data_IF_460336259683
#
_entry.id   IF_460336259683
#
_cell.length_a   1.000
_cell.length_b   1.000
_cell.length_c   1.000
_cell.angle_alpha   90.00
_cell.angle_beta   90.00
_cell.angle_gamma   90.00
#
_symmetry.space_group_name_H-M   'P 1'
#
loop_
_entity.id
_entity.type
_entity.pdbx_description
1 polymer ?
#
# COMPACT_ATOMS: atom_id res chain seq x y z
N UNK A 1 1.98 14.78 -7.58
CA UNK A 1 1.60 16.05 -7.14
C UNK A 1 0.96 15.58 -5.48
N UNK A 2 0.02 14.54 -5.58
CA UNK A 2 -0.02 13.70 -3.95
C UNK A 2 1.28 13.01 -3.18
N UNK A 3 1.83 12.23 -4.30
CA UNK A 3 2.85 11.41 -3.92
C UNK A 3 3.88 12.55 -2.64
N UNK A 4 4.02 13.57 -3.26
CA UNK A 4 5.12 14.67 -2.61
C UNK A 4 4.17 15.34 -1.69
N UNK A 5 3.37 15.67 -1.40
CA UNK A 5 2.19 15.88 -0.61
C UNK A 5 2.53 15.12 1.20
N UNK A 6 2.05 13.58 0.57
CA UNK A 6 2.35 12.96 1.18
C UNK A 6 3.35 12.15 1.90
N UNK A 7 4.82 12.04 1.00
CA UNK A 7 5.99 12.19 1.14
C UNK A 7 6.48 13.97 2.43
N UNK A 8 5.71 14.67 1.82
CA UNK A 8 6.09 15.85 3.26
C UNK A 8 5.45 16.14 4.20
N UNK A 9 3.94 14.76 4.37
CA UNK A 9 3.86 15.00 5.62
C UNK A 9 4.35 13.68 6.62
N UNK A 10 5.09 13.06 5.79
CA UNK A 10 5.35 11.69 6.19
C UNK A 10 6.42 12.50 7.39
N UNK A 11 7.22 12.71 6.76
CA UNK A 11 8.56 13.93 7.15
C UNK A 11 8.19 14.40 7.93
N UNK A 12 7.46 15.41 8.13
CA UNK A 12 6.89 16.39 9.19
C UNK A 12 6.43 15.45 10.08
N UNK A 13 5.63 14.95 9.99
CA UNK A 13 5.31 13.82 11.34
C UNK A 13 6.59 13.19 12.00
N UNK A 14 7.27 12.47 11.32
CA UNK A 14 8.76 11.94 11.63
C UNK A 14 9.34 13.14 12.47
N UNK A 15 9.34 14.33 11.26
CA UNK A 15 10.12 15.56 12.33
C UNK A 15 9.99 15.71 13.67
N UNK A 16 8.44 15.95 13.89
CA UNK A 16 7.74 16.15 15.15
C UNK A 16 7.72 14.70 15.69
N UNK A 17 8.15 14.16 16.02
CA UNK A 17 8.14 12.47 16.60
C UNK A 17 7.00 12.18 16.98
N UNK A 18 5.76 11.94 16.07
CA UNK A 18 4.62 11.67 15.85
C UNK A 18 4.91 9.90 15.35
N UNK A 19 3.94 9.23 16.42
CA UNK A 19 3.67 7.69 16.04
C UNK A 19 2.81 7.58 15.14
N UNK A 20 2.29 8.35 14.59
CA UNK A 20 0.78 8.16 13.42
C UNK A 20 1.72 7.65 12.16
N UNK A 21 1.13 6.59 11.65
CA UNK A 21 1.84 6.40 10.15
C UNK A 21 -0.02 6.72 9.26
N UNK A 22 0.94 7.48 8.08
CA UNK A 22 0.20 7.51 6.41
C UNK A 22 0.13 5.84 5.92
N UNK A 23 -1.89 5.65 5.65
CA UNK A 23 -1.48 4.79 4.47
C UNK A 23 -2.19 5.59 3.50
N UNK A 24 -1.34 4.82 2.24
CA UNK A 24 -1.44 5.20 0.47
C UNK A 24 -2.64 4.25 0.32
N UNK A 25 -3.64 5.50 -0.16
CA UNK A 25 -4.98 4.12 -1.05
C UNK A 25 -5.46 4.91 -2.38
N UNK A 26 -5.68 6.19 -2.08
CA UNK A 26 -6.20 7.30 -3.58
C UNK A 26 -4.55 7.33 -4.24
N UNK A 27 -5.18 6.95 -5.64
CA UNK A 27 -3.52 7.21 -6.61
C UNK A 27 -2.66 6.12 -6.62
N UNK A 28 -2.66 5.09 -5.78
CA UNK A 28 -2.00 3.65 -5.56
C UNK A 28 -2.96 2.50 -5.76
N UNK A 29 -2.93 2.39 -7.02
CA UNK A 29 -3.59 1.09 -7.55
C UNK A 29 -3.06 -0.41 -8.32
N UNK A 30 -2.23 0.58 -9.56
CA UNK A 30 -1.68 -1.04 -9.85
C UNK A 30 -0.67 -1.16 -9.20
N UNK A 31 0.65 -1.75 -9.36
CA UNK A 31 2.22 -2.52 -8.71
C UNK A 31 3.21 -1.63 -9.11
N UNK A 32 2.89 -0.65 -10.21
CA UNK A 32 3.66 0.17 -10.91
C UNK A 32 3.75 1.60 -9.77
N UNK A 33 2.08 1.87 -9.12
CA UNK A 33 1.91 2.67 -8.45
C UNK A 33 2.23 2.88 -7.33
N UNK A 34 2.25 1.80 -6.96
CA UNK A 34 2.68 0.91 -5.46
C UNK A 34 4.18 1.28 -5.01
N UNK A 35 5.01 0.59 -6.05
CA UNK A 35 6.14 0.66 -6.30
C UNK A 35 6.71 2.40 -6.28
N UNK A 36 6.32 3.17 -7.19
CA UNK A 36 6.59 4.72 -6.83
C UNK A 36 6.11 5.18 -5.52
N UNK A 37 5.43 4.88 -5.07
CA UNK A 37 4.98 5.20 -3.40
C UNK A 37 5.86 4.54 -2.46
N UNK A 38 6.51 3.22 -2.64
CA UNK A 38 7.43 2.79 -1.79
C UNK A 38 8.97 3.22 -1.74
N UNK A 39 9.49 3.55 -3.17
CA UNK A 39 10.77 3.82 -3.41
C UNK A 39 10.58 5.43 -3.01
N UNK A 40 9.46 6.29 -3.33
CA UNK A 40 8.98 7.69 -2.60
C UNK A 40 9.42 7.87 -0.62
N UNK A 41 9.13 6.33 -0.48
CA UNK A 41 9.21 6.47 0.95
C UNK A 41 7.98 7.06 1.42
N UNK A 42 6.94 7.57 0.72
CA UNK A 42 6.16 8.38 0.56
C UNK A 42 4.76 8.34 1.92
N UNK A 43 4.46 7.19 2.12
CA UNK A 43 3.64 6.84 3.18
C UNK A 43 4.34 5.25 4.05
N UNK A 44 4.16 5.50 5.67
CA UNK A 44 4.93 3.91 5.88
C UNK A 44 3.80 2.66 6.08
N UNK A 45 2.87 2.62 5.41
CA UNK A 45 1.60 2.05 4.61
C UNK A 45 1.11 1.83 3.13
N UNK A 46 0.86 0.86 2.49
CA UNK A 46 0.10 1.06 1.31
C UNK A 46 -0.70 0.02 1.80
N UNK A 47 -2.25 0.47 0.90
CA UNK A 47 -3.36 -0.17 0.73
C UNK A 47 -2.93 -1.58 -0.34
N UNK A 48 -2.83 -2.42 -0.36
CA UNK A 48 -3.16 -3.43 -1.66
C UNK A 48 -4.29 -4.04 -1.87
N UNK A 49 -4.94 -3.41 -3.19
CA UNK A 49 -6.40 -3.46 -3.28
C UNK A 49 -6.57 -4.87 -4.06
N UNK A 50 -6.36 -6.22 -3.65
CA UNK A 50 -6.37 -7.47 -4.48
C UNK A 50 -7.19 -7.77 -5.82
N UNK A 51 -8.73 -6.60 -5.54
CA UNK A 51 -9.09 -6.88 -6.49
C UNK A 51 -8.51 -6.04 -8.37
N UNK A 52 -7.74 -5.42 -7.86
CA UNK A 52 -7.44 -4.30 -8.79
C UNK A 52 -6.49 -4.45 -9.07
N UNK A 53 -5.83 -5.49 -8.49
CA UNK A 53 -4.26 -5.77 -8.67
C UNK A 53 -4.42 -7.09 -9.90
N UNK A 54 -5.47 -7.61 -9.90
CA UNK A 54 -5.86 -8.51 -10.96
C UNK A 54 -5.61 -10.01 -10.96
N UNK A 55 -4.38 -10.28 -11.42
CA UNK A 55 -3.62 -12.02 -10.77
C UNK A 55 -3.43 -11.77 -9.10
N UNK A 56 -3.36 -12.82 -8.90
CA UNK A 56 -2.72 -13.12 -6.89
C UNK A 56 -1.16 -12.83 -7.14
N UNK A 57 -0.51 -13.11 -8.17
CA UNK A 57 0.63 -12.96 -8.12
C UNK A 57 1.15 -11.34 -8.26
N UNK A 58 0.50 -10.74 -8.59
CA UNK A 58 0.84 -9.00 -8.63
C UNK A 58 0.63 -8.29 -7.23
N UNK A 59 -0.58 -9.16 -6.33
CA UNK A 59 -0.66 -8.99 -4.89
C UNK A 59 0.37 -9.68 -4.70
N UNK A 60 1.19 -10.86 -4.59
CA UNK A 60 2.32 -11.17 -3.70
C UNK A 60 3.27 -10.24 -3.78
N UNK A 61 3.55 -10.23 -5.23
CA UNK A 61 4.73 -9.08 -5.62
C UNK A 61 4.70 -8.08 -4.72
N UNK A 62 3.92 -7.32 -4.74
CA UNK A 62 3.45 -6.00 -4.17
C UNK A 62 3.34 -5.99 -2.67
N UNK A 63 3.54 -6.77 -1.80
CA UNK A 63 3.54 -7.76 -0.60
C UNK A 63 4.89 -7.25 -0.45
N UNK A 64 5.70 -8.23 -1.32
CA UNK A 64 7.26 -8.45 -1.26
C UNK A 64 7.81 -7.41 -1.25
N UNK A 65 7.23 -6.27 -2.46
CA UNK A 65 7.97 -5.29 -2.16
C UNK A 65 7.95 -4.17 -1.30
N UNK A 66 6.86 -4.17 -0.52
CA UNK A 66 6.45 -3.31 0.43
C UNK A 66 7.47 -3.45 1.54
N UNK A 67 7.52 -4.77 1.81
CA UNK A 67 8.24 -5.36 2.80
C UNK A 67 10.05 -5.41 2.57
N UNK A 68 10.52 -5.36 1.47
CA UNK A 68 11.84 -5.41 1.16
C UNK A 68 12.00 -3.89 1.43
N UNK A 69 11.30 -3.34 1.57
CA UNK A 69 11.69 -1.26 1.40
C UNK A 69 10.81 -0.89 2.48
N UNK A 70 10.80 -1.85 4.10
CA UNK A 70 10.77 -1.55 4.96
C UNK A 70 9.17 -0.89 5.47
N UNK A 71 8.22 -0.78 3.86
CA UNK A 71 6.93 -0.15 4.03
C UNK A 71 5.93 -1.31 4.31
N UNK A 72 4.77 -1.05 5.21
CA UNK A 72 3.98 -2.07 5.91
C UNK A 72 2.88 -2.04 4.87
N UNK A 73 2.59 -3.63 4.22
CA UNK A 73 1.61 -3.81 3.31
C UNK A 73 0.73 -4.13 3.83
N UNK A 74 -0.54 -3.57 3.75
CA UNK A 74 -1.87 -3.48 4.22
C UNK A 74 -2.60 -4.26 3.01
N UNK A 75 -2.74 -5.88 3.16
CA UNK A 75 -3.98 -6.51 2.59
C UNK A 75 -5.07 -6.11 2.91
N UNK A 76 -5.95 -5.53 1.73
CA UNK A 76 -6.95 -5.19 1.79
C UNK A 76 -8.07 -6.39 0.46
N UNK A 77 -8.87 -5.42 0.09
CA UNK A 77 -10.12 -6.03 -0.61
C UNK A 77 -11.22 -5.06 -0.97
N UNK A 78 -12.59 -6.00 -1.36
CA UNK A 78 -13.64 -4.82 -1.56
C UNK A 78 -14.78 -5.74 -0.47
N UNK A 79 -15.92 -4.77 -0.24
CA UNK A 79 -16.70 -5.60 0.09
C UNK A 79 -17.42 -6.35 -0.38
N UNK A 80 -17.32 -5.95 -2.28
CA UNK A 80 -18.27 -6.19 -3.39
C UNK A 80 -17.14 -7.55 -3.73
N UNK A 81 -16.76 -8.04 -3.16
CA UNK A 81 -15.43 -9.21 -3.71
C UNK A 81 -16.82 -11.07 -3.06
N UNK A 82 -16.30 -11.80 -3.25
CA UNK A 82 -16.57 -12.86 -2.88
C UNK A 82 -16.19 -13.60 -1.57
N UNK A 83 -16.76 -14.82 -0.85
CA UNK A 83 -16.45 -15.34 0.36
C UNK A 83 -15.29 -16.15 -0.40
N UNK A 84 -15.22 -17.03 -1.89
CA UNK A 84 -14.26 -17.43 -2.61
C UNK A 84 -12.86 -17.08 -2.53
N UNK A 85 -13.10 -15.79 -3.08
CA UNK A 85 -11.95 -14.76 -3.16
C UNK A 85 -11.43 -14.34 -1.74
N UNK A 86 -11.99 -14.22 -0.79
CA UNK A 86 -11.79 -13.12 0.59
C UNK A 86 -10.92 -14.34 1.32
N UNK A 87 -11.44 -15.79 1.35
CA UNK A 87 -10.82 -17.17 1.34
C UNK A 87 -8.86 -17.18 1.12
N UNK A 88 -9.30 -17.07 0.04
CA UNK A 88 -7.78 -17.41 -1.20
C UNK A 88 -6.73 -16.55 -0.26
N UNK A 89 -7.57 -14.75 -0.46
CA UNK A 89 -6.39 -13.81 -0.04
C UNK A 89 -5.97 -13.89 1.07
N UNK A 90 -6.36 -14.11 2.37
CA UNK A 90 -6.40 -14.23 3.54
C UNK A 90 -6.40 -15.67 4.66
N UNK A 91 -6.73 -16.88 4.19
CA UNK A 91 -6.10 -18.04 4.81
C UNK A 91 -5.33 -18.38 4.62
#
# INVERSE_FOLDING_TARGET
>A
AQLELLRTLTQRLAAAGSQVTLVADQWCNTLDDIKEFVLAQAVGMIQIKTPDLGGLHNTIEAILFCKEHEVAAYLGGTCNETDRSARICTQ
#
